data_IF_467539807950
#
_entry.id   IF_467539807950
#
_cell.length_a   1.000
_cell.length_b   1.000
_cell.length_c   1.000
_cell.angle_alpha   90.00
_cell.angle_beta   90.00
_cell.angle_gamma   90.00
#
_symmetry.space_group_name_H-M   'P 1'
#
loop_
_entity.id
_entity.type
_entity.pdbx_description
1 polymer ?
#
# COMPACT_ATOMS: atom_id res chain seq x y z
N UNK A 1 3.38 12.24 10.11
CA UNK A 1 2.95 10.85 9.20
C UNK A 1 3.92 10.55 7.94
N UNK A 2 4.49 9.92 8.01
CA UNK A 2 5.68 10.19 6.51
C UNK A 2 6.12 8.83 6.54
N UNK A 3 5.64 8.62 5.15
CA UNK A 3 5.97 7.10 4.36
C UNK A 3 7.54 7.37 3.46
N UNK A 4 8.02 6.43 4.15
CA UNK A 4 9.13 6.30 3.19
C UNK A 4 9.15 6.30 1.33
N UNK A 5 9.84 6.96 0.81
CA UNK A 5 10.13 7.22 -0.68
C UNK A 5 10.22 5.82 -1.25
N UNK A 6 9.65 5.24 -2.23
CA UNK A 6 9.78 4.14 -2.24
C UNK A 6 10.81 3.91 -3.29
N UNK A 7 12.21 3.10 -3.36
CA UNK A 7 13.57 2.87 -3.71
C UNK A 7 13.11 1.57 -4.57
N UNK A 8 13.13 2.46 -5.66
CA UNK A 8 13.12 0.95 -7.18
C UNK A 8 14.16 1.33 -7.86
N UNK A 9 14.26 -0.20 -8.12
CA UNK A 9 15.56 -0.14 -9.50
C UNK A 9 15.21 -1.17 -10.77
N UNK A 10 15.61 -0.67 -11.58
CA UNK A 10 15.16 -1.59 -12.73
C UNK A 10 16.39 -2.63 -12.96
N UNK A 11 15.08 -3.56 -13.10
CA UNK A 11 15.96 -5.17 -13.58
C UNK A 11 15.35 -5.94 -14.63
N UNK A 12 16.41 -5.53 -15.85
CA UNK A 12 15.78 -5.97 -17.04
C UNK A 12 14.41 -5.45 -17.90
N UNK A 13 13.39 -6.35 -17.68
CA UNK A 13 12.05 -5.84 -17.74
C UNK A 13 11.34 -5.84 -16.23
N UNK A 14 11.71 -5.99 -15.60
CA UNK A 14 11.50 -5.99 -14.03
C UNK A 14 11.65 -4.22 -13.68
N UNK A 15 10.61 -3.96 -12.69
CA UNK A 15 11.04 -2.55 -11.66
C UNK A 15 10.95 -3.47 -10.03
N UNK A 16 11.69 -3.23 -9.21
CA UNK A 16 12.06 -4.07 -7.99
C UNK A 16 11.85 -2.84 -7.15
N UNK A 17 10.91 -3.06 -6.25
CA UNK A 17 10.84 -1.96 -5.00
C UNK A 17 11.35 -2.38 -3.82
N UNK A 18 12.61 -1.66 -3.77
CA UNK A 18 13.37 -2.13 -2.93
C UNK A 18 13.23 -2.68 -1.48
N UNK A 19 12.19 -1.29 -0.89
CA UNK A 19 12.30 -0.72 0.76
C UNK A 19 10.86 -1.20 0.82
N UNK A 20 10.03 -1.94 0.53
CA UNK A 20 8.84 -2.34 0.39
C UNK A 20 8.68 -2.78 1.49
N UNK A 21 9.06 -3.60 2.26
CA UNK A 21 9.04 -3.95 3.69
C UNK A 21 8.99 -2.92 4.85
N UNK A 22 9.75 -2.10 4.27
CA UNK A 22 9.86 -0.85 5.22
C UNK A 22 8.74 -0.10 5.13
N UNK A 23 7.99 0.27 4.07
CA UNK A 23 6.45 0.64 3.66
C UNK A 23 5.91 0.07 4.63
N UNK A 24 5.35 -1.55 4.28
CA UNK A 24 4.62 -2.45 5.06
C UNK A 24 4.72 -1.98 6.67
N UNK A 25 5.94 -2.30 6.85
CA UNK A 25 5.80 -1.67 8.92
C UNK A 25 5.11 -0.41 8.91
N UNK A 26 5.74 0.70 8.26
CA UNK A 26 5.68 1.73 8.33
C UNK A 26 3.98 1.96 8.19
N UNK A 27 3.07 1.35 7.26
CA UNK A 27 1.51 1.53 7.39
C UNK A 27 1.37 0.39 8.27
N UNK A 28 1.86 -0.59 8.98
CA UNK A 28 1.08 -1.56 9.71
C UNK A 28 -0.17 -2.50 8.81
N UNK A 29 0.44 -3.04 7.29
CA UNK A 29 -0.67 -3.07 6.74
C UNK A 29 -0.33 -4.48 6.53
N UNK A 30 -1.02 -5.49 5.91
CA UNK A 30 -0.91 -6.59 4.94
C UNK A 30 -0.11 -6.52 3.68
N UNK A 31 1.31 -7.18 3.54
CA UNK A 31 2.12 -7.44 2.20
C UNK A 31 1.39 -7.73 1.10
N UNK A 32 0.90 -8.47 0.85
CA UNK A 32 -0.26 -9.18 0.24
C UNK A 32 -1.33 -7.79 -0.53
N UNK A 33 -1.65 -7.25 0.52
CA UNK A 33 -3.19 -6.30 0.42
C UNK A 33 -2.70 -5.25 -0.56
N UNK A 34 -1.12 -4.57 -0.04
CA UNK A 34 -0.63 -3.42 -1.01
C UNK A 34 -0.32 -3.92 -2.31
N UNK A 35 0.11 -5.15 -2.35
CA UNK A 35 0.79 -5.71 -3.52
C UNK A 35 -0.60 -5.94 -4.67
N UNK A 36 -1.48 -6.31 -3.98
CA UNK A 36 -2.40 -6.32 -5.16
C UNK A 36 -3.23 -5.35 -5.54
N UNK A 37 -2.94 -4.03 -4.71
CA UNK A 37 -3.69 -2.95 -4.87
C UNK A 37 -2.78 -1.92 -6.05
N UNK A 38 -1.01 -1.89 -5.71
CA UNK A 38 0.29 -1.65 -6.81
C UNK A 38 -0.07 -2.05 -7.97
N UNK A 39 -0.68 -4.08 -8.16
CA UNK A 39 -0.56 -4.55 -9.19
C UNK A 39 -1.91 -3.76 -10.00
N UNK A 40 -3.06 -3.45 -9.63
CA UNK A 40 -4.12 -3.08 -10.07
C UNK A 40 -3.76 -1.73 -10.53
N UNK A 41 -3.20 -0.59 -9.37
CA UNK A 41 -2.76 0.60 -9.47
C UNK A 41 -1.80 1.03 -11.22
N UNK A 42 -0.74 0.08 -11.04
CA UNK A 42 0.24 0.28 -12.02
C UNK A 42 -0.38 -0.81 -13.21
N UNK A 43 -1.12 -1.47 -13.61
CA UNK A 43 -1.68 -2.27 -14.78
C UNK A 43 -0.98 -3.27 -14.93
N UNK A 44 -0.41 -3.56 -13.48
CA UNK A 44 0.66 -4.82 -13.99
C UNK A 44 0.62 -6.00 -13.54
N UNK A 45 1.34 -6.73 -13.58
CA UNK A 45 1.42 -7.91 -12.13
C UNK A 45 3.04 -8.08 -11.89
N UNK A 46 2.49 -8.47 -10.35
CA UNK A 46 3.30 -8.40 -9.43
C UNK A 46 3.50 -9.32 -8.48
N UNK A 47 4.46 -9.39 -7.66
CA UNK A 47 4.90 -10.32 -6.98
C UNK A 47 6.37 -9.93 -5.49
N UNK A 48 6.10 -11.04 -4.82
CA UNK A 48 6.85 -10.43 -3.68
C UNK A 48 8.51 -11.62 -3.68
N UNK A 49 9.13 -11.43 -4.12
CA UNK A 49 9.97 -12.29 -3.51
C UNK A 49 11.10 -12.56 -2.38
N UNK A 50 11.64 -13.81 -2.69
CA UNK A 50 11.99 -14.23 -1.33
C UNK A 50 12.77 -13.10 -0.04
N UNK A 51 13.17 -11.86 -0.65
CA UNK A 51 13.90 -11.12 0.22
C UNK A 51 12.63 -9.69 0.70
N UNK A 52 11.30 -9.82 0.62
CA UNK A 52 10.44 -9.17 0.83
C UNK A 52 10.15 -7.86 -0.37
N UNK A 53 11.00 -7.87 -1.26
CA UNK A 53 10.60 -7.05 -2.54
C UNK A 53 9.47 -7.02 -3.15
N UNK A 54 8.76 -6.19 -3.39
CA UNK A 54 7.67 -5.86 -4.23
C UNK A 54 8.24 -5.87 -6.14
N UNK A 55 7.65 -6.83 -6.57
CA UNK A 55 8.45 -6.66 -8.32
C UNK A 55 7.42 -6.86 -8.83
N UNK A 56 7.73 -5.85 -10.18
CA UNK A 56 6.64 -5.57 -10.95
C UNK A 56 7.37 -5.35 -12.52
N UNK A 57 6.20 -6.19 -13.36
CA UNK A 57 6.53 -6.44 -14.74
C UNK A 57 6.22 -5.08 -15.47
N UNK A 58 7.67 -4.68 -15.86
CA UNK A 58 7.46 -3.38 -16.66
C UNK A 58 8.31 -2.36 -16.21
N UNK A 59 8.89 -1.55 -16.72
CA UNK A 59 9.73 -0.08 -16.15
C UNK A 59 8.83 0.85 -15.47
N UNK A 60 8.94 0.94 -14.28
CA UNK A 60 8.31 1.84 -13.70
C UNK A 60 8.87 3.29 -12.84
N UNK A 61 9.14 4.32 -12.89
CA UNK A 61 9.48 5.37 -12.66
C UNK A 61 9.32 5.84 -10.87
N UNK A 62 10.24 5.93 -10.04
CA UNK A 62 9.86 6.28 -8.54
C UNK A 62 9.03 7.05 -8.61
N UNK A 63 8.79 7.81 -9.36
CA UNK A 63 7.44 8.85 -8.87
C UNK A 63 6.14 8.44 -8.89
N UNK A 64 6.19 7.09 -10.27
CA UNK A 64 4.71 6.55 -10.55
C UNK A 64 4.55 5.55 -9.39
N UNK A 65 5.50 4.79 -9.08
CA UNK A 65 5.44 3.79 -7.88
C UNK A 65 4.89 5.05 -6.39
N UNK A 66 5.72 6.19 -6.11
CA UNK A 66 5.11 6.92 -5.19
C UNK A 66 3.59 7.34 -5.20
N UNK A 67 3.21 7.98 -6.62
CA UNK A 67 1.95 8.02 -6.70
C UNK A 67 0.95 7.02 -6.01
N UNK A 68 1.43 5.99 -6.39
CA UNK A 68 0.25 4.88 -6.65
C UNK A 68 0.30 4.48 -5.00
N UNK A 69 1.17 4.75 -4.35
CA UNK A 69 1.45 4.45 -2.39
C UNK A 69 0.55 5.74 -2.27
N UNK A 70 0.47 6.79 -2.41
CA UNK A 70 -0.11 7.15 -2.01
C UNK A 70 -1.50 7.44 -2.37
N UNK A 71 -1.95 6.96 -3.34
CA UNK A 71 -3.63 6.39 -3.41
C UNK A 71 -3.82 5.39 -2.80
N UNK A 72 -3.00 4.12 -2.17
CA UNK A 72 -2.97 3.28 -1.26
C UNK A 72 -3.39 3.93 -0.05
N UNK A 73 -2.37 5.02 0.33
CA UNK A 73 -2.33 5.31 2.24
C UNK A 73 -3.59 6.24 2.27
N UNK A 74 -4.04 6.77 1.12
CA UNK A 74 -5.28 7.88 1.20
C UNK A 74 -6.69 6.97 1.48
N UNK A 75 -6.58 5.70 0.63
CA UNK A 75 -7.90 5.12 0.47
C UNK A 75 -7.99 4.10 1.74
N UNK A 76 -6.73 3.68 2.25
CA UNK A 76 -7.14 2.33 3.17
C UNK A 76 -5.89 2.67 4.48
N UNK A 77 -5.38 3.82 4.57
CA UNK A 77 -4.62 3.91 5.98
C UNK A 77 -5.42 5.27 6.39
N UNK A 78 -5.69 6.50 5.96
CA UNK A 78 -5.92 8.17 6.52
C UNK A 78 -6.92 7.82 6.84
N UNK A 79 -7.45 8.38 7.99
CA UNK A 79 -8.66 8.10 8.72
C UNK A 79 -9.66 9.16 8.00
N UNK A 80 -10.63 8.99 7.68
CA UNK A 80 -11.36 9.87 6.23
C UNK A 80 -12.03 11.04 7.65
N UNK A 81 -12.27 11.01 8.68
CA UNK A 81 -13.02 11.78 9.40
C UNK A 81 -11.89 12.48 10.04
N UNK A 82 -10.73 12.60 11.04
CA UNK A 82 -9.45 13.13 11.72
C UNK A 82 -8.17 13.25 10.74
N UNK A 83 -8.15 12.30 9.70
CA UNK A 83 -6.93 12.36 8.89
C UNK A 83 -6.12 11.31 9.73
N UNK A 84 -5.97 11.07 10.69
CA UNK A 84 -5.07 10.21 11.57
C UNK A 84 -4.36 8.81 10.66
N UNK A 85 -3.32 8.81 10.41
CA UNK A 85 -2.79 7.43 9.94
C UNK A 85 -2.85 6.08 10.79
N UNK A 86 -3.26 6.40 12.21
CA UNK A 86 -3.29 5.42 13.33
C UNK A 86 -4.78 4.62 13.17
N UNK A 87 -4.75 3.71 12.08
CA UNK A 87 -6.02 2.87 11.76
C UNK A 87 -5.53 1.44 11.71
N UNK A 88 -6.38 0.96 11.45
CA UNK A 88 -6.36 -1.04 10.82
C UNK A 88 -7.79 -1.45 9.97
N UNK A 89 -7.28 -1.98 9.63
CA UNK A 89 -8.53 -2.65 8.66
C UNK A 89 -8.93 -4.23 9.81
N UNK A 90 -10.24 -4.31 9.70
CA UNK A 90 -10.98 -4.99 10.45
C UNK A 90 -12.33 -5.37 9.68
N UNK A 91 -12.43 -6.57 9.96
CA UNK A 91 -13.52 -7.09 9.44
C UNK A 91 -14.91 -6.80 9.78
N UNK A 92 -16.17 -6.05 9.23
CA UNK A 92 -17.56 -6.22 10.31
C UNK A 92 -18.47 -6.90 8.79
N UNK A 93 -19.54 -7.62 9.77
CA UNK A 93 -20.70 -8.33 9.10
C UNK A 93 -19.94 -8.54 7.49
N UNK A 94 -18.92 -9.19 7.54
CA UNK A 94 -18.31 -9.66 5.97
C UNK A 94 -17.92 -8.66 4.94
N UNK A 95 -17.55 -7.38 5.73
CA UNK A 95 -16.80 -6.15 4.74
C UNK A 95 -15.78 -5.91 5.48
N UNK A 96 -14.89 -5.33 4.78
CA UNK A 96 -13.59 -4.82 5.45
C UNK A 96 -13.98 -2.95 5.63
N UNK A 97 -13.55 -2.97 6.88
CA UNK A 97 -13.55 -1.15 7.05
C UNK A 97 -12.18 -0.90 7.43
N UNK A 98 -12.16 0.53 7.87
CA UNK A 98 -10.86 1.39 8.51
C UNK A 98 -11.31 1.49 9.57
N UNK A 99 -10.91 1.20 10.54
CA UNK A 99 -10.94 1.36 12.30
C UNK A 99 -9.72 2.40 12.54
N UNK A 100 -10.47 3.73 13.36
CA UNK A 100 -9.53 4.66 13.68
C UNK A 100 -8.97 4.64 14.66
N UNK A 101 -8.20 4.04 15.38
CA UNK A 101 -7.69 4.23 16.63
C UNK A 101 -7.42 5.85 17.57
N UNK A 102 -7.19 6.27 16.32
CA UNK A 102 -7.32 8.10 17.57
C UNK A 102 -8.17 8.51 17.66
N UNK A 103 -9.54 8.40 16.65
CA UNK A 103 -10.96 8.87 17.00
C UNK A 103 -12.18 8.21 16.94
N UNK A 104 -11.64 6.95 16.86
CA UNK A 104 -12.76 5.66 16.66
C UNK A 104 -13.96 5.16 15.64
N UNK A 105 -13.75 6.36 15.23
CA UNK A 105 -14.42 6.20 13.58
C UNK A 105 -14.36 4.99 12.43
N UNK A 106 -15.04 4.44 12.43
CA UNK A 106 -15.02 3.16 11.23
C UNK A 106 -15.52 3.80 9.81
N UNK A 107 -14.82 3.40 9.03
CA UNK A 107 -15.47 4.06 7.87
C UNK A 107 -15.16 2.38 6.71
N UNK A 108 -15.93 3.12 5.46
CA UNK A 108 -15.86 2.19 4.02
C UNK A 108 -14.67 2.41 3.54
N UNK A 109 -14.21 1.03 3.22
CA UNK A 109 -12.58 1.18 1.68
C UNK A 109 -13.06 0.53 0.81
N UNK A 110 -12.37 0.82 0.05
CA UNK A 110 -12.68 0.23 -1.69
C UNK A 110 -12.08 -1.21 -1.54
N UNK A 111 -13.20 -2.38 -2.58
CA UNK A 111 -12.96 -3.32 -2.74
C UNK A 111 -11.38 -3.40 -3.18
N UNK A 112 -10.68 -4.52 -3.64
CA UNK A 112 -9.49 -4.93 -4.13
C UNK A 112 -9.89 -5.83 -4.88
#
# INVERSE_FOLDING_TARGET
>A
FQVPDPEVRPEGNVTSYENFQATIDRLNRDEGHLRKFLQSELGTSASIDDRGRARFTGDFRQSRVADALDGYVESFVTCSECGSPDTRLVEERGATVLKCDACGALSAVPDL
#
